data_IF_301676803383
#
_entry.id   IF_301676803383
#
_cell.length_a   1.000
_cell.length_b   1.000
_cell.length_c   1.000
_cell.angle_alpha   90.00
_cell.angle_beta   90.00
_cell.angle_gamma   90.00
#
_symmetry.space_group_name_H-M   'P 1'
#
loop_
_entity.id
_entity.type
_entity.pdbx_description
1 polymer ?
#
# COMPACT_ATOMS: atom_id res chain seq x y z
N UNK A 1 5.38 -8.84 4.89
CA UNK A 1 4.59 -9.46 5.85
C UNK A 1 3.62 -8.69 6.68
N UNK A 2 2.14 -9.23 6.96
CA UNK A 2 1.58 -8.60 7.93
C UNK A 2 2.41 -7.79 8.97
N UNK A 3 2.58 -6.30 8.88
CA UNK A 3 3.34 -6.17 9.85
C UNK A 3 1.53 -4.67 10.57
N UNK A 4 2.47 -5.44 11.65
CA UNK A 4 1.47 -4.56 13.16
C UNK A 4 2.10 -3.66 13.44
N UNK A 5 2.05 -2.60 13.74
CA UNK A 5 2.42 -1.30 14.05
C UNK A 5 2.58 -1.34 15.79
N UNK A 6 1.63 -1.63 16.89
CA UNK A 6 2.05 -2.05 17.77
C UNK A 6 1.59 -2.91 18.52
N UNK A 7 3.14 -3.86 18.58
CA UNK A 7 3.26 -4.73 19.19
C UNK A 7 3.07 -5.18 20.55
N UNK A 8 2.65 -3.88 21.51
CA UNK A 8 2.88 -3.96 22.93
C UNK A 8 1.06 -4.51 23.03
N UNK A 9 0.26 -4.30 22.68
CA UNK A 9 -0.92 -5.19 22.48
C UNK A 9 -1.01 -6.57 23.19
N UNK A 10 0.44 -7.22 22.28
CA UNK A 10 0.33 -8.45 22.82
C UNK A 10 1.89 -8.91 23.12
N UNK A 11 2.39 -7.73 23.98
CA UNK A 11 3.23 -7.96 25.17
C UNK A 11 4.39 -7.69 24.47
N UNK A 12 4.48 -7.63 23.20
CA UNK A 12 5.80 -7.43 22.67
C UNK A 12 6.47 -5.60 22.59
N UNK A 13 7.42 -5.74 21.41
CA UNK A 13 7.81 -4.01 21.97
C UNK A 13 9.18 -3.83 21.02
N UNK A 14 9.88 -2.78 20.58
CA UNK A 14 10.77 -2.60 19.44
C UNK A 14 11.87 -3.61 19.30
N UNK A 15 12.33 -3.91 20.58
CA UNK A 15 13.22 -4.88 20.26
C UNK A 15 12.80 -6.34 21.04
N UNK A 16 11.77 -6.41 21.33
CA UNK A 16 11.04 -7.79 21.20
C UNK A 16 9.76 -8.27 20.50
N UNK A 17 10.26 -8.40 19.29
CA UNK A 17 8.77 -8.33 18.53
C UNK A 17 8.15 -9.67 18.73
N UNK A 18 7.48 -9.10 18.68
CA UNK A 18 5.87 -10.57 18.49
C UNK A 18 6.00 -11.71 16.79
N UNK A 19 6.41 -12.71 17.01
CA UNK A 19 5.82 -13.49 16.06
C UNK A 19 4.61 -14.49 16.40
N UNK A 20 3.77 -14.82 15.55
CA UNK A 20 3.06 -16.11 15.77
C UNK A 20 3.19 -17.16 15.01
N UNK A 21 3.47 -18.00 15.60
CA UNK A 21 4.03 -19.42 15.17
C UNK A 21 3.09 -20.15 13.93
N UNK A 22 2.51 -19.84 14.07
CA UNK A 22 1.01 -20.80 13.41
C UNK A 22 0.20 -19.68 12.17
N UNK A 23 1.16 -17.87 12.32
CA UNK A 23 0.39 -17.73 10.86
C UNK A 23 0.61 -18.25 9.62
N UNK A 24 -0.43 -18.05 8.65
CA UNK A 24 0.20 -18.41 7.04
C UNK A 24 -0.38 -17.08 6.36
N UNK A 25 0.66 -17.14 5.67
CA UNK A 25 1.22 -16.05 4.72
C UNK A 25 1.31 -16.86 3.47
N UNK A 26 0.13 -16.73 2.99
CA UNK A 26 0.37 -16.50 1.41
C UNK A 26 -0.12 -15.70 0.18
N UNK A 27 0.74 -15.88 -1.01
CA UNK A 27 0.49 -14.79 -2.04
C UNK A 27 0.24 -15.64 -3.67
N UNK A 28 -0.58 -15.09 -3.96
CA UNK A 28 -1.08 -15.45 -5.69
C UNK A 28 -0.79 -14.05 -6.58
N UNK A 29 -0.09 -14.27 -7.30
CA UNK A 29 0.37 -13.11 -8.63
C UNK A 29 -0.40 -13.47 -9.83
N UNK A 30 -0.93 -13.11 -10.33
CA UNK A 30 -1.04 -13.15 -11.71
C UNK A 30 -0.66 -11.92 -12.57
N UNK A 31 0.18 -12.68 -13.31
CA UNK A 31 0.64 -11.23 -14.51
C UNK A 31 0.10 -11.53 -15.66
N UNK A 32 -0.17 -9.96 -15.79
CA UNK A 32 -0.71 -9.79 -17.31
C UNK A 32 -2.16 -10.14 -17.33
N UNK A 33 -2.98 -9.69 -15.96
CA UNK A 33 -4.51 -9.57 -15.58
C UNK A 33 -5.29 -9.54 -16.97
N UNK A 34 -5.64 -10.16 -17.10
CA UNK A 34 -6.85 -9.99 -18.47
C UNK A 34 -6.12 -9.42 -19.92
N UNK A 35 -4.59 -9.35 -20.00
CA UNK A 35 -4.09 -8.84 -21.17
C UNK A 35 -3.95 -7.59 -21.15
N UNK A 36 -3.87 -6.83 -19.78
CA UNK A 36 -3.64 -5.51 -19.57
C UNK A 36 -2.33 -5.50 -19.62
N UNK A 37 -1.16 -6.04 -19.60
CA UNK A 37 0.21 -5.79 -19.70
C UNK A 37 1.23 -5.32 -18.38
N UNK A 38 1.33 -4.65 -18.33
CA UNK A 38 1.81 -4.13 -16.83
C UNK A 38 1.08 -4.64 -15.33
N UNK A 39 -0.22 -5.15 -15.94
CA UNK A 39 -1.23 -5.23 -14.72
C UNK A 39 -0.53 -6.25 -14.25
N UNK A 40 -0.45 -6.26 -12.99
CA UNK A 40 -0.14 -7.95 -12.07
C UNK A 40 -2.01 -7.82 -11.37
N UNK A 41 -2.56 -9.06 -11.00
CA UNK A 41 -3.16 -9.35 -10.02
C UNK A 41 -2.22 -9.76 -8.66
N UNK A 42 -2.10 -8.78 -7.50
CA UNK A 42 -1.89 -9.75 -6.54
C UNK A 42 -2.45 -9.94 -5.14
N UNK A 43 -3.44 -11.05 -4.73
CA UNK A 43 -3.89 -11.47 -3.82
C UNK A 43 -2.86 -11.93 -2.89
N UNK A 44 -3.45 -11.90 -1.58
CA UNK A 44 -2.75 -11.89 -0.67
C UNK A 44 -3.85 -12.46 0.28
N UNK A 45 -2.91 -14.16 0.80
CA UNK A 45 -3.75 -14.86 1.99
C UNK A 45 -3.10 -15.06 3.36
N UNK A 46 -3.99 -14.84 4.54
CA UNK A 46 -3.29 -14.61 5.84
C UNK A 46 -4.29 -15.17 6.87
N UNK A 47 -3.78 -16.25 7.22
CA UNK A 47 -4.41 -16.89 8.17
C UNK A 47 -4.01 -16.63 9.73
N UNK A 48 -4.82 -15.90 10.53
CA UNK A 48 -5.05 -15.27 11.78
C UNK A 48 -4.97 -15.95 12.87
N UNK A 49 -4.17 -16.94 13.98
CA UNK A 49 -4.43 -18.11 14.72
C UNK A 49 -5.35 -16.81 15.68
N UNK A 50 -5.53 -15.77 16.15
CA UNK A 50 -6.14 -14.75 16.95
C UNK A 50 -6.82 -13.86 16.05
N UNK A 51 -7.71 -13.08 16.72
CA UNK A 51 -7.88 -11.36 16.39
C UNK A 51 -6.64 -10.67 16.56
N UNK A 52 -6.80 -10.19 15.18
CA UNK A 52 -5.58 -8.82 15.51
C UNK A 52 -6.04 -7.29 15.71
N UNK A 53 -5.61 -6.79 16.72
CA UNK A 53 -6.18 -5.41 16.97
C UNK A 53 -5.08 -4.74 16.14
N UNK A 54 -5.52 -3.72 15.37
CA UNK A 54 -5.13 -2.18 14.47
C UNK A 54 -4.56 -2.52 13.62
N UNK A 55 -5.15 -2.42 12.18
CA UNK A 55 -4.40 -1.26 10.94
C UNK A 55 -3.32 -2.50 10.80
N UNK A 56 -3.63 -3.60 9.85
CA UNK A 56 -2.51 -4.07 9.43
C UNK A 56 -2.24 -4.10 8.16
N UNK A 57 -1.01 -3.78 7.39
CA UNK A 57 -0.84 -3.50 6.45
C UNK A 57 -0.33 -4.65 5.64
N UNK A 58 -1.37 -4.97 4.57
CA UNK A 58 -0.75 -6.02 3.48
C UNK A 58 -2.36 -5.71 2.35
N UNK A 59 -1.63 -5.54 1.46
CA UNK A 59 -0.25 -5.38 0.60
C UNK A 59 0.54 -4.15 1.47
N UNK A 60 1.66 -4.79 1.26
CA UNK A 60 2.86 -3.39 1.37
C UNK A 60 3.65 -3.79 0.45
N UNK A 61 4.56 -2.46 -0.09
CA UNK A 61 5.52 -2.72 -0.78
C UNK A 61 6.59 -1.17 -0.21
N UNK A 62 7.74 -1.10 -0.55
CA UNK A 62 9.13 -0.23 -0.62
C UNK A 62 9.58 0.20 -1.71
N UNK A 63 9.61 1.14 -2.06
CA UNK A 63 10.36 1.85 -3.58
C UNK A 63 11.66 2.55 -2.64
N UNK A 64 12.49 2.73 -3.92
CA UNK A 64 13.53 3.73 -3.48
C UNK A 64 13.33 5.13 -3.50
N UNK A 65 14.03 6.17 -3.14
CA UNK A 65 13.55 7.83 -2.72
C UNK A 65 13.59 8.77 -4.17
N UNK A 66 13.82 7.86 -5.43
CA UNK A 66 13.87 8.18 -6.95
C UNK A 66 12.39 8.52 -6.69
N UNK A 67 11.35 7.57 -6.00
CA UNK A 67 9.78 7.61 -6.88
C UNK A 67 9.30 8.58 -5.05
N UNK A 68 9.52 10.29 -5.45
CA UNK A 68 9.33 11.05 -5.11
C UNK A 68 8.07 12.15 -5.36
N UNK A 69 7.46 11.52 -6.06
CA UNK A 69 6.05 12.12 -6.58
C UNK A 69 5.02 11.23 -6.05
N UNK A 70 4.02 11.73 -5.63
CA UNK A 70 3.09 10.61 -4.85
C UNK A 70 1.63 11.32 -5.47
N UNK A 71 0.58 10.15 -6.02
CA UNK A 71 -0.92 10.47 -5.97
C UNK A 71 -1.74 9.79 -5.78
N UNK A 72 -2.99 10.05 -5.52
CA UNK A 72 -4.37 9.99 -5.35
C UNK A 72 -4.88 9.62 -6.77
N UNK A 73 -5.58 8.49 -6.73
CA UNK A 73 -6.47 8.17 -7.90
C UNK A 73 -7.80 7.75 -7.80
N UNK A 74 -8.76 8.65 -7.70
CA UNK A 74 -10.23 8.23 -8.07
C UNK A 74 -11.03 7.75 -8.61
N UNK A 75 -11.20 6.23 -9.21
CA UNK A 75 -11.54 5.81 -10.70
C UNK A 75 -13.28 6.32 -10.95
N UNK A 76 -14.05 6.05 -9.78
CA UNK A 76 -15.27 6.70 -9.79
C UNK A 76 -15.74 8.23 -10.48
N UNK A 77 -14.73 8.94 -10.24
CA UNK A 77 -14.56 10.47 -10.49
C UNK A 77 -13.72 10.70 -11.43
N UNK A 78 -13.17 9.69 -11.91
CA UNK A 78 -11.93 9.79 -12.73
C UNK A 78 -10.87 10.61 -12.94
N UNK A 79 -10.38 11.24 -11.38
CA UNK A 79 -9.78 12.00 -11.05
C UNK A 79 -8.28 11.85 -10.34
N UNK A 80 -7.44 12.15 -10.78
CA UNK A 80 -5.86 12.02 -10.55
C UNK A 80 -5.80 13.41 -10.21
N UNK A 81 -5.03 13.24 -8.62
CA UNK A 81 -4.69 14.27 -7.73
C UNK A 81 -3.31 13.89 -7.38
N UNK A 82 -2.34 14.84 -7.43
CA UNK A 82 -0.65 15.21 -6.78
C UNK A 82 -1.02 15.22 -5.82
N UNK A 83 -0.62 14.63 -4.59
CA UNK A 83 -0.38 14.75 -2.92
C UNK A 83 0.82 15.03 -2.36
N UNK A 84 2.12 15.22 -3.62
CA UNK A 84 3.20 15.38 -2.77
C UNK A 84 3.60 16.20 -1.96
N UNK A 85 3.10 17.80 -2.20
CA UNK A 85 3.39 18.69 -1.06
C UNK A 85 2.36 18.31 0.36
N UNK A 86 1.80 17.47 0.43
CA UNK A 86 0.71 17.38 1.63
C UNK A 86 1.62 15.99 2.31
N UNK A 87 2.79 15.22 1.58
CA UNK A 87 3.34 13.60 2.39
C UNK A 87 4.32 14.92 3.43
N UNK A 88 4.14 14.39 4.69
CA UNK A 88 5.06 14.72 5.90
C UNK A 88 6.40 14.29 5.50
N UNK A 89 7.50 14.47 5.98
CA UNK A 89 8.30 14.00 6.00
C UNK A 89 8.80 12.95 7.10
N UNK A 90 8.47 11.84 6.80
CA UNK A 90 8.58 10.70 7.47
C UNK A 90 9.97 10.67 8.39
N UNK A 91 11.37 11.80 8.22
CA UNK A 91 12.32 11.14 8.49
C UNK A 91 12.31 12.32 9.55
N UNK A 92 11.26 13.42 10.25
CA UNK A 92 11.29 14.51 11.05
C UNK A 92 10.47 13.86 12.75
N UNK A 93 10.16 12.53 12.54
CA UNK A 93 9.55 11.76 13.42
C UNK A 93 9.58 10.23 13.86
N UNK A 94 11.45 10.04 13.61
CA UNK A 94 12.01 8.93 13.94
C UNK A 94 11.81 9.00 15.38
N UNK A 95 11.90 10.00 16.53
CA UNK A 95 12.22 10.32 18.19
C UNK A 95 11.20 10.08 18.17
N UNK A 96 9.60 10.25 17.52
CA UNK A 96 8.31 10.76 18.32
C UNK A 96 7.01 8.88 18.08
N UNK A 97 7.71 7.78 17.72
CA UNK A 97 7.06 6.84 17.05
C UNK A 97 6.15 7.10 16.16
N UNK A 98 5.62 8.01 15.41
CA UNK A 98 4.75 8.61 14.89
C UNK A 98 5.45 8.43 13.20
N UNK A 99 5.14 7.50 12.42
CA UNK A 99 5.42 7.73 11.19
C UNK A 99 4.67 8.37 10.20
N UNK A 100 5.09 9.53 10.23
CA UNK A 100 3.67 10.55 9.32
C UNK A 100 4.15 10.16 7.82
N UNK A 101 2.56 9.93 7.21
CA UNK A 101 2.69 9.12 6.21
C UNK A 101 0.66 10.04 5.98
N UNK A 102 0.57 9.86 4.67
CA UNK A 102 -1.15 10.29 3.96
C UNK A 102 -1.65 8.82 4.10
N UNK A 103 -2.78 9.06 4.92
CA UNK A 103 -3.86 7.98 4.44
C UNK A 103 -5.01 8.54 3.53
N UNK A 104 -5.63 7.49 2.19
CA UNK A 104 -6.53 7.70 1.85
C UNK A 104 -7.78 6.50 1.62
N UNK A 105 -8.56 7.30 1.72
CA UNK A 105 -9.99 6.10 1.18
C UNK A 105 -10.32 6.59 0.08
N UNK A 106 -11.09 5.74 -0.57
CA UNK A 106 -11.49 5.35 -2.00
C UNK A 106 -12.16 4.16 -1.67
N UNK A 107 -13.77 4.37 -2.31
CA UNK A 107 -14.73 3.13 -3.49
C UNK A 107 -13.67 2.80 -4.27
N UNK A 108 -13.44 3.00 -5.41
CA UNK A 108 -12.57 2.48 -6.35
C UNK A 108 -11.37 3.45 -6.80
N UNK A 109 -10.09 2.60 -7.04
CA UNK A 109 -9.15 3.52 -7.01
C UNK A 109 -7.49 3.14 -6.25
N UNK A 110 -6.87 3.94 -6.16
CA UNK A 110 -6.12 3.82 -5.21
C UNK A 110 -4.85 5.04 -5.20
N UNK A 111 -3.83 4.48 -4.73
CA UNK A 111 -1.96 5.32 -5.43
C UNK A 111 -1.38 4.93 -6.08
N UNK A 112 -0.60 6.24 -6.46
CA UNK A 112 0.59 6.06 -7.45
C UNK A 112 1.87 6.76 -7.07
N UNK A 113 2.91 6.21 -6.85
CA UNK A 113 3.80 6.54 -6.73
C UNK A 113 5.04 6.89 -7.78
N UNK A 114 6.20 8.25 -8.05
CA UNK A 114 6.75 7.77 -9.71
C UNK A 114 7.83 9.04 -9.02
N UNK A 115 8.80 8.61 -10.22
CA UNK A 115 9.70 9.77 -10.15
C UNK A 115 8.87 11.13 -10.31
N UNK A 116 10.12 11.64 -10.41
CA UNK A 116 9.89 13.61 -11.18
C UNK A 116 9.87 13.75 -12.16
N UNK A 117 9.82 13.24 -13.28
CA UNK A 117 9.35 12.67 -14.39
C UNK A 117 8.12 12.55 -14.69
N UNK A 118 7.36 11.42 -13.78
CA UNK A 118 6.26 10.61 -14.34
C UNK A 118 6.34 9.19 -14.90
N UNK A 119 7.55 9.61 -15.79
CA UNK A 119 7.95 8.55 -16.73
C UNK A 119 7.85 7.01 -15.80
N UNK A 120 8.93 6.84 -14.77
CA UNK A 120 8.29 5.68 -14.00
C UNK A 120 7.69 5.82 -13.00
N UNK A 121 6.61 4.75 -12.33
CA UNK A 121 5.37 4.69 -11.55
C UNK A 121 5.22 3.33 -11.12
N UNK A 122 4.07 3.84 -9.85
CA UNK A 122 4.18 1.99 -9.43
C UNK A 122 3.03 2.73 -8.98
N UNK A 123 1.83 1.90 -9.42
CA UNK A 123 0.32 2.35 -9.21
C UNK A 123 -0.38 1.06 -8.16
N UNK A 124 -0.85 1.31 -7.30
CA UNK A 124 -1.79 0.12 -6.69
C UNK A 124 -3.46 0.54 -6.94
N UNK A 125 -4.09 -0.43 -6.81
CA UNK A 125 -5.56 -0.48 -7.08
C UNK A 125 -5.97 -1.18 -6.66
N UNK A 126 -6.93 -1.05 -5.91
CA UNK A 126 -7.68 -1.72 -5.08
C UNK A 126 -9.54 -1.66 -4.86
N UNK A 127 -10.19 -2.04 -4.47
CA UNK A 127 -11.47 -1.24 -4.28
C UNK A 127 -11.78 -2.04 -2.70
N UNK A 128 -12.60 -0.75 -1.94
CA UNK A 128 -13.16 -0.49 -0.93
C UNK A 128 -14.21 -1.81 -0.31
N UNK A 129 -13.70 -1.93 1.22
CA UNK A 129 -14.74 -3.18 1.47
C UNK A 129 -16.17 -2.48 1.49
N UNK A 130 -16.72 -1.22 1.59
CA UNK A 130 -17.91 -1.07 0.95
C UNK A 130 -18.81 -1.39 0.12
N UNK A 131 -17.89 -1.90 -1.24
CA UNK A 131 -17.97 -1.96 -2.35
C UNK A 131 -17.71 -3.44 -3.02
N UNK A 132 -17.24 -3.89 -1.74
CA UNK A 132 -17.24 -5.31 -1.80
C UNK A 132 -15.61 -5.61 -2.20
N UNK A 133 -14.40 -5.37 -2.11
CA UNK A 133 -13.47 -5.28 -2.60
C UNK A 133 -13.12 -5.71 -0.59
N UNK A 134 -11.37 -5.40 -1.06
CA UNK A 134 -10.90 -5.69 0.31
C UNK A 134 -10.03 -4.53 1.38
N UNK A 135 -10.28 -3.85 0.23
CA UNK A 135 -9.66 -2.41 0.82
C UNK A 135 -9.82 -1.64 1.84
N UNK A 136 -9.42 -1.16 2.91
CA UNK A 136 -10.02 -0.34 4.12
C UNK A 136 -9.60 1.21 3.35
N UNK A 137 -8.25 1.61 3.34
CA UNK A 137 -7.84 2.85 2.83
C UNK A 137 -5.81 2.61 2.51
N UNK A 138 -5.67 3.25 1.73
CA UNK A 138 -4.22 3.39 1.30
C UNK A 138 -3.50 3.84 2.51
N UNK A 139 -2.18 4.14 2.74
CA UNK A 139 -1.18 4.99 3.42
C UNK A 139 0.06 5.12 2.34
N UNK A 140 0.29 6.24 2.36
CA UNK A 140 1.85 6.01 1.94
C UNK A 140 2.54 6.53 2.77
N UNK A 141 4.25 6.46 2.75
CA UNK A 141 5.06 7.18 3.78
C UNK A 141 5.96 7.01 3.11
N UNK A 142 6.90 8.09 3.89
CA UNK A 142 8.57 8.02 3.69
C UNK A 142 9.12 7.17 4.71
N UNK A 143 10.30 5.94 4.68
CA UNK A 143 10.05 5.39 5.76
C UNK A 143 11.17 5.59 6.14
N UNK A 144 13.07 5.54 5.35
CA UNK A 144 13.79 5.77 6.01
C UNK A 144 14.53 6.94 5.62
N UNK A 145 15.38 7.17 5.83
CA UNK A 145 15.57 8.75 6.18
C UNK A 145 17.17 9.16 6.18
N UNK A 146 18.23 8.34 5.60
CA UNK A 146 19.53 8.81 6.02
C UNK A 146 20.23 10.02 5.11
N UNK A 147 19.45 10.47 4.73
CA UNK A 147 19.18 12.02 4.53
C UNK A 147 20.20 12.14 3.19
N UNK A 148 20.73 11.34 2.32
CA UNK A 148 21.36 10.92 0.76
C UNK A 148 20.67 11.27 -0.14
N UNK A 149 19.63 11.33 -0.45
CA UNK A 149 18.94 12.39 -1.02
C UNK A 149 17.94 11.76 -2.13
N UNK A 150 17.22 12.07 -3.21
CA UNK A 150 16.14 11.15 -4.04
C UNK A 150 16.54 10.10 -5.31
N UNK A 151 17.87 9.57 -4.56
CA UNK A 151 18.46 9.08 -5.62
C UNK A 151 18.21 6.98 -5.78
N UNK A 152 18.58 6.20 -6.74
CA UNK A 152 18.41 5.25 -7.23
C UNK A 152 19.73 4.46 -5.61
N UNK A 153 20.55 5.27 -5.62
CA UNK A 153 21.65 4.37 -4.38
C UNK A 153 21.41 4.85 -3.16
N UNK A 154 20.36 5.95 -3.30
CA UNK A 154 19.75 6.20 -1.56
C UNK A 154 19.68 5.02 -0.98
N UNK A 155 19.51 5.25 0.47
CA UNK A 155 18.88 4.28 1.65
C UNK A 155 17.93 4.72 1.90
N UNK A 156 16.94 6.02 1.77
CA UNK A 156 16.00 6.60 1.82
C UNK A 156 15.07 5.73 0.83
N UNK A 157 13.97 5.29 1.79
CA UNK A 157 12.91 4.67 0.45
C UNK A 157 11.51 5.06 0.81
N UNK A 158 10.85 5.32 -0.19
CA UNK A 158 8.94 5.39 0.07
C UNK A 158 8.49 4.22 0.26
N UNK A 159 7.42 4.30 1.16
CA UNK A 159 6.31 2.87 0.67
C UNK A 159 5.12 3.22 0.88
N UNK A 160 4.65 2.11 0.62
CA UNK A 160 2.86 1.80 0.67
C UNK A 160 2.52 0.90 1.10
N UNK A 161 0.76 1.03 1.64
CA UNK A 161 0.54 -0.29 2.30
C UNK A 161 -1.30 0.01 1.70
N UNK A 162 -1.69 -0.87 1.40
CA UNK A 162 -2.82 -1.45 1.26
C UNK A 162 -3.27 -2.09 2.98
N UNK A 163 -4.78 -0.83 3.77
CA UNK A 163 -4.36 -1.32 4.89
C UNK A 163 -6.22 -2.49 5.12
N UNK A 164 -5.94 -3.29 5.77
CA UNK A 164 -7.65 -3.99 6.11
C UNK A 164 -7.50 -3.66 7.33
N UNK A 165 -8.78 -3.31 8.14
CA UNK A 165 -9.66 -2.45 9.18
C UNK A 165 -8.75 -1.88 9.72
N UNK A 166 -9.46 -0.72 10.25
CA UNK A 166 -8.94 0.48 11.08
C UNK A 166 -9.24 -0.17 12.27
N UNK A 167 -9.77 -1.29 12.71
CA UNK A 167 -10.18 -2.01 14.07
C UNK A 167 -9.58 -2.85 14.29
N UNK A 168 -10.39 -4.06 14.75
CA UNK A 168 -10.11 -5.52 14.70
C UNK A 168 -9.82 -6.38 13.49
N UNK A 169 -9.24 -7.51 13.13
CA UNK A 169 -9.54 -8.25 12.16
C UNK A 169 -9.24 -9.69 12.71
N UNK A 170 -10.66 -10.62 12.28
CA UNK A 170 -10.59 -11.29 12.80
C UNK A 170 -9.74 -12.38 12.66
N UNK A 171 -10.20 -13.75 13.70
CA UNK A 171 -8.82 -14.86 13.69
C UNK A 171 -9.70 -15.59 12.40
N UNK A 172 -8.47 -16.40 11.80
CA UNK A 172 -9.12 -17.08 10.64
C UNK A 172 -8.52 -16.59 9.36
N UNK A 173 -9.14 -16.94 8.18
CA UNK A 173 -8.69 -16.69 6.71
C UNK A 173 -9.11 -15.66 6.11
N UNK A 174 -8.46 -14.35 5.74
CA UNK A 174 -8.57 -13.27 5.07
C UNK A 174 -7.77 -13.47 3.72
N UNK A 175 -8.69 -12.72 2.73
CA UNK A 175 -7.75 -12.63 1.28
C UNK A 175 -8.31 -11.57 0.87
N UNK A 176 -7.03 -10.46 0.64
CA UNK A 176 -6.67 -9.13 0.18
C UNK A 176 -6.63 -8.98 -1.19
N UNK A 177 -7.10 -8.26 -2.04
CA UNK A 177 -6.92 -8.19 -3.42
C UNK A 177 -6.28 -6.47 -3.61
N UNK A 178 -5.37 -6.36 -4.68
CA UNK A 178 -5.15 -5.49 -5.06
C UNK A 178 -4.32 -5.39 -6.73
N UNK A 179 -4.26 -4.45 -6.98
CA UNK A 179 -3.90 -4.69 -8.77
C UNK A 179 -2.50 -4.00 -8.89
N UNK A 180 -1.78 -4.42 -8.97
CA UNK A 180 -0.28 -3.63 -9.31
C UNK A 180 0.03 -3.31 -10.30
N UNK A 181 0.69 -2.02 -10.84
CA UNK A 181 0.73 -1.15 -12.04
C UNK A 181 1.78 -1.15 -12.16
N UNK A 182 3.18 -0.83 -13.26
CA UNK A 182 4.07 -0.77 -13.26
C UNK A 182 4.32 -0.01 -14.39
N UNK A 183 4.22 1.61 -14.93
CA UNK A 183 4.90 1.85 -16.17
C UNK A 183 4.88 3.81 -15.83
N UNK A 184 4.48 4.66 -16.89
CA UNK A 184 4.46 6.11 -16.54
C UNK A 184 3.17 6.12 -15.75
N UNK A 185 2.96 7.70 -14.95
CA UNK A 185 1.48 8.00 -14.59
C UNK A 185 0.24 8.11 -15.56
N UNK A 186 0.72 8.28 -16.73
CA UNK A 186 -0.38 8.32 -17.79
C UNK A 186 -1.01 7.02 -17.87
N UNK A 187 -0.22 6.46 -18.12
CA UNK A 187 -0.45 4.74 -18.51
C UNK A 187 -1.38 3.56 -16.92
N UNK A 188 -0.76 4.05 -15.89
CA UNK A 188 -1.08 3.68 -14.76
C UNK A 188 -2.09 4.35 -14.71
N UNK A 189 -2.57 5.27 -14.48
CA UNK A 189 -4.03 5.65 -14.51
C UNK A 189 -5.07 5.75 -15.80
N UNK A 190 -4.82 5.11 -16.61
CA UNK A 190 -5.24 4.77 -17.62
C UNK A 190 -5.90 3.10 -17.27
N UNK A 191 -5.20 2.27 -16.83
CA UNK A 191 -4.90 1.09 -16.83
C UNK A 191 -5.43 0.79 -15.24
N UNK A 192 -5.98 1.78 -14.43
CA UNK A 192 -6.46 1.91 -13.31
C UNK A 192 -8.01 2.08 -13.66
N UNK A 193 -8.46 3.06 -15.07
CA UNK A 193 -9.65 2.96 -15.33
C UNK A 193 -10.12 1.92 -16.14
N UNK A 194 -9.16 1.06 -17.05
CA UNK A 194 -9.81 0.09 -17.31
C UNK A 194 -10.26 -1.18 -16.47
N UNK A 195 -9.66 -1.39 -15.21
CA UNK A 195 -9.53 -2.21 -14.12
C UNK A 195 -11.33 -1.68 -13.40
N UNK A 196 -11.30 -0.52 -13.46
CA UNK A 196 -13.09 -0.50 -12.73
C UNK A 196 -13.92 -0.15 -13.57
N UNK A 197 -13.60 -0.19 -15.16
CA UNK A 197 -14.82 -0.84 -16.00
C UNK A 197 -14.80 -1.60 -16.16
N UNK A 198 -14.06 -2.67 -15.73
CA UNK A 198 -14.18 -4.03 -15.81
C UNK A 198 -14.72 -4.90 -15.14
N UNK A 199 -14.94 -3.89 -13.76
CA UNK A 199 -15.64 -4.40 -12.34
C UNK A 199 -14.90 -5.22 -11.78
N UNK A 200 -13.60 -5.37 -11.76
CA UNK A 200 -12.68 -6.15 -10.85
C UNK A 200 -12.80 -6.01 -9.26
N UNK A 201 -12.93 -6.92 -8.62
CA UNK A 201 -12.73 -6.40 -6.89
C UNK A 201 -12.12 -7.21 -6.22
#
# INVERSE_FOLDING_TARGET
MPLNWDPTVYGGDQGHPVIWDSLVLGKDLTLDFNNLGPVARYTTHVVLPATAERGVQNPAGYLLSSFNRYWTYDAGLQKLSEVTGSMPDGCSHLTDNTFGGTSFFVDFGGIIMSDASGANAMGVYGVSIGQGGSVSYFAMFKFFCWGDGPFETSSDNTAWSAVYGTGTIPAGETTYNVFLITDSVQNVTARMDDLFRMGVR
#
